data_IF_030200259317
#
_entry.id   IF_030200259317
#
_cell.length_a   1.000
_cell.length_b   1.000
_cell.length_c   1.000
_cell.angle_alpha   90.00
_cell.angle_beta   90.00
_cell.angle_gamma   90.00
#
_symmetry.space_group_name_H-M   'P 1'
#
loop_
_entity.id
_entity.type
_entity.pdbx_description
1 polymer ?
#
# COMPACT_ATOMS: atom_id res chain seq x y z
N UNK A 1 -9.12 -15.63 -10.23
CA UNK A 1 -9.21 -14.71 -9.03
C UNK A 1 -10.92 -14.31 -9.15
N UNK A 2 -11.74 -15.40 -8.31
CA UNK A 2 -13.17 -15.11 -7.96
C UNK A 2 -13.23 -15.22 -6.50
N UNK A 3 -14.00 -14.04 -6.16
CA UNK A 3 -13.58 -13.77 -4.32
C UNK A 3 -14.40 -14.95 -3.78
N UNK A 4 -14.37 -16.06 -3.37
CA UNK A 4 -14.63 -17.08 -3.27
C UNK A 4 -16.47 -17.28 -3.11
N UNK A 5 -17.09 -16.98 -4.56
CA UNK A 5 -18.25 -17.46 -4.61
C UNK A 5 -19.12 -15.57 -4.34
N UNK A 6 -18.61 -14.53 -4.31
CA UNK A 6 -19.40 -13.37 -3.80
C UNK A 6 -19.07 -12.88 -5.40
N UNK A 7 -20.54 -11.94 -5.74
CA UNK A 7 -20.95 -11.60 -6.88
C UNK A 7 -20.32 -10.28 -7.02
N UNK A 8 -19.49 -9.63 -8.27
CA UNK A 8 -18.94 -8.41 -8.20
C UNK A 8 -20.14 -7.26 -8.25
N UNK A 9 -19.90 -6.07 -7.74
CA UNK A 9 -21.46 -4.75 -7.48
C UNK A 9 -21.67 -5.06 -9.39
N UNK A 10 -22.63 -5.08 -9.64
CA UNK A 10 -23.62 -4.83 -10.67
C UNK A 10 -24.53 -3.51 -10.87
N UNK A 11 -25.09 -3.33 -11.87
CA UNK A 11 -25.74 -2.01 -12.65
C UNK A 11 -27.05 -1.83 -10.71
N UNK A 12 -27.45 -2.82 -10.50
CA UNK A 12 -28.89 -2.97 -9.89
C UNK A 12 -28.60 -3.52 -8.27
N UNK A 13 -27.26 -3.87 -8.20
CA UNK A 13 -26.47 -4.36 -6.51
C UNK A 13 -25.56 -4.08 -6.12
N UNK A 14 -26.01 -3.98 -4.50
CA UNK A 14 -24.51 -3.79 -3.81
C UNK A 14 -23.73 -5.34 -3.74
N UNK A 15 -22.43 -5.14 -3.99
CA UNK A 15 -21.01 -6.11 -4.28
C UNK A 15 -20.07 -5.32 -4.41
N UNK A 16 -18.87 -6.35 -4.47
CA UNK A 16 -17.81 -5.87 -4.58
C UNK A 16 -17.00 -4.96 -6.23
N UNK A 17 -16.44 -3.97 -5.76
CA UNK A 17 -15.69 -3.30 -6.93
C UNK A 17 -14.37 -3.63 -7.00
N UNK A 18 -13.75 -4.10 -7.61
CA UNK A 18 -12.53 -4.08 -8.11
C UNK A 18 -11.99 -3.12 -9.41
N UNK A 19 -10.89 -1.79 -8.41
CA UNK A 19 -10.31 -0.84 -8.95
C UNK A 19 -8.95 -0.77 -9.32
N UNK A 20 -8.13 -1.05 -10.13
CA UNK A 20 -6.61 -0.25 -10.94
C UNK A 20 -6.52 0.46 -9.85
N UNK A 21 -5.56 0.27 -9.05
CA UNK A 21 -4.42 1.17 -8.18
C UNK A 21 -3.08 1.17 -8.89
N UNK A 22 -2.84 2.22 -8.71
CA UNK A 22 -1.43 2.64 -9.39
C UNK A 22 -0.49 1.84 -9.62
N UNK A 23 -0.14 1.04 -8.30
CA UNK A 23 0.91 0.19 -7.79
C UNK A 23 0.09 -0.93 -7.00
N UNK A 24 -0.61 -2.23 -7.76
CA UNK A 24 -0.48 -3.76 -7.01
C UNK A 24 0.71 -4.03 -6.17
N UNK A 25 1.71 -3.98 -6.49
CA UNK A 25 2.78 -4.63 -5.51
C UNK A 25 3.25 -4.14 -4.71
N UNK A 26 2.68 -2.55 -4.29
CA UNK A 26 3.35 -1.23 -3.11
C UNK A 26 2.74 -1.56 -2.13
N UNK A 27 3.23 -1.53 -1.25
CA UNK A 27 3.07 -1.25 0.76
C UNK A 27 3.37 -0.18 1.00
N UNK A 28 2.01 0.11 1.92
CA UNK A 28 2.50 1.34 3.01
C UNK A 28 2.82 0.57 3.90
N UNK A 29 3.24 1.22 4.55
CA UNK A 29 4.39 0.74 6.16
C UNK A 29 3.89 2.27 6.80
N UNK A 30 3.16 2.06 7.87
CA UNK A 30 3.03 2.90 8.72
C UNK A 30 3.41 2.56 10.55
N UNK A 31 4.35 3.86 10.88
CA UNK A 31 4.57 3.77 12.57
C UNK A 31 4.36 4.66 13.08
N UNK A 32 4.00 5.40 14.21
CA UNK A 32 3.83 6.12 14.69
C UNK A 32 5.38 7.17 15.08
N UNK A 33 6.36 5.92 15.72
CA UNK A 33 7.40 6.37 15.90
C UNK A 33 8.58 6.45 14.70
N UNK A 34 9.25 7.71 15.00
CA UNK A 34 9.86 7.92 13.22
C UNK A 34 11.10 7.45 13.63
N UNK A 35 11.85 6.94 14.35
CA UNK A 35 12.88 5.71 14.26
C UNK A 35 12.45 4.97 13.58
N UNK A 36 11.51 4.31 14.67
CA UNK A 36 10.99 2.83 13.93
C UNK A 36 10.15 3.08 12.84
N UNK A 37 10.20 4.09 11.94
CA UNK A 37 9.86 4.02 10.74
C UNK A 37 11.09 4.33 9.40
N UNK A 38 11.94 4.85 10.08
CA UNK A 38 13.03 4.50 9.53
C UNK A 38 14.19 3.51 9.51
N UNK A 39 13.91 2.69 10.66
CA UNK A 39 14.52 1.66 10.77
C UNK A 39 13.95 0.66 9.81
N UNK A 40 12.15 0.77 9.42
CA UNK A 40 11.33 -0.14 8.59
C UNK A 40 12.20 0.18 7.12
N UNK A 41 11.99 1.55 6.75
CA UNK A 41 13.01 2.24 5.74
C UNK A 41 14.30 1.39 5.24
N UNK A 42 14.93 1.33 6.16
CA UNK A 42 16.56 1.03 6.11
C UNK A 42 16.42 -0.66 6.10
N UNK A 43 15.57 -1.24 6.29
CA UNK A 43 15.13 -3.08 6.27
C UNK A 43 14.38 -3.38 4.74
N UNK A 44 13.72 -2.26 4.45
CA UNK A 44 12.83 -2.70 3.34
C UNK A 44 14.19 -2.43 1.98
N UNK A 45 15.38 -1.17 2.15
CA UNK A 45 16.00 -0.97 0.95
C UNK A 45 16.80 -1.88 0.99
N UNK A 46 17.21 -2.55 2.07
CA UNK A 46 18.50 -3.61 2.59
C UNK A 46 17.60 -4.48 1.52
N UNK A 47 16.50 -5.16 1.75
CA UNK A 47 15.82 -6.60 1.18
C UNK A 47 15.69 -6.09 -0.54
N UNK A 48 16.28 -4.79 -1.01
CA UNK A 48 16.06 -4.44 -2.48
C UNK A 48 14.61 -3.76 -2.89
N UNK A 49 13.95 -3.04 -2.08
CA UNK A 49 12.54 -2.19 -2.15
C UNK A 49 12.77 -0.71 -2.77
N UNK A 50 12.07 -0.54 -3.41
CA UNK A 50 12.16 1.06 -3.25
C UNK A 50 11.40 1.87 -2.10
N UNK A 51 12.24 2.71 -1.38
CA UNK A 51 11.08 3.06 -0.20
C UNK A 51 11.00 5.02 -0.68
N UNK A 52 9.82 5.29 -0.86
CA UNK A 52 9.80 6.54 -0.17
C UNK A 52 8.60 7.09 0.59
N UNK A 53 9.22 8.12 1.74
CA UNK A 53 8.14 8.78 1.99
C UNK A 53 6.62 9.54 1.88
N UNK A 54 5.82 9.46 2.43
CA UNK A 54 4.61 10.17 1.94
C UNK A 54 4.08 10.44 3.63
N UNK A 55 3.03 11.91 3.37
CA UNK A 55 2.09 12.48 4.45
C UNK A 55 0.34 11.93 4.23
N UNK A 56 -0.42 11.23 4.35
CA UNK A 56 -1.61 11.42 4.52
C UNK A 56 -2.35 12.99 4.38
N UNK A 57 -2.79 13.04 3.04
CA UNK A 57 -3.39 15.23 2.97
C UNK A 57 -4.29 14.51 3.91
N UNK A 58 -5.00 14.08 5.04
CA UNK A 58 -5.33 14.58 6.23
C UNK A 58 -5.26 13.77 6.95
N UNK A 59 -5.02 14.74 7.56
CA UNK A 59 -4.43 13.68 9.64
C UNK A 59 -2.84 13.90 9.60
N UNK A 60 -2.03 13.92 8.60
CA UNK A 60 -0.48 14.17 8.54
C UNK A 60 -0.08 13.41 8.66
N UNK A 61 -0.19 12.08 8.72
CA UNK A 61 0.11 10.67 9.32
C UNK A 61 1.37 10.50 8.63
N UNK A 62 2.83 10.44 8.62
CA UNK A 62 3.80 10.10 7.86
C UNK A 62 3.50 8.37 7.97
N UNK A 63 4.08 7.83 6.70
CA UNK A 63 4.09 6.71 6.34
C UNK A 63 4.52 6.16 5.23
N UNK A 64 5.47 5.44 5.17
CA UNK A 64 6.53 4.75 3.87
C UNK A 64 5.54 4.03 2.45
N UNK A 65 5.97 4.76 1.57
CA UNK A 65 5.33 3.28 -0.03
C UNK A 65 6.54 2.89 -0.05
N UNK A 66 6.95 1.27 0.32
CA UNK A 66 7.75 0.26 -0.37
C UNK A 66 6.80 0.00 -1.82
N UNK A 67 7.85 -0.23 -3.07
CA UNK A 67 7.66 -0.46 -4.09
C UNK A 67 8.38 -1.84 -4.55
N UNK A 68 8.20 -3.11 -5.16
CA UNK A 68 9.40 -3.76 -5.53
C UNK A 68 10.67 -2.95 -6.82
N UNK A 69 11.72 -3.01 -6.37
CA UNK A 69 12.75 -2.34 -7.67
C UNK A 69 11.81 -2.89 -9.30
N UNK A 70 11.65 -1.99 -9.94
CA UNK A 70 11.67 -3.12 -11.02
C UNK A 70 12.70 -3.07 -11.71
N UNK A 71 12.98 -4.57 -12.41
CA UNK A 71 14.29 -4.81 -12.86
C UNK A 71 14.63 -4.03 -14.32
#
# INVERSE_FOLDING_TARGET
>A
LEAAGRPPAGRDGPGYRVRETPQPEAVAVHEPDGEALRACAATLEGAGWQVSEHREPRGGTRYLLASPRRA
#
